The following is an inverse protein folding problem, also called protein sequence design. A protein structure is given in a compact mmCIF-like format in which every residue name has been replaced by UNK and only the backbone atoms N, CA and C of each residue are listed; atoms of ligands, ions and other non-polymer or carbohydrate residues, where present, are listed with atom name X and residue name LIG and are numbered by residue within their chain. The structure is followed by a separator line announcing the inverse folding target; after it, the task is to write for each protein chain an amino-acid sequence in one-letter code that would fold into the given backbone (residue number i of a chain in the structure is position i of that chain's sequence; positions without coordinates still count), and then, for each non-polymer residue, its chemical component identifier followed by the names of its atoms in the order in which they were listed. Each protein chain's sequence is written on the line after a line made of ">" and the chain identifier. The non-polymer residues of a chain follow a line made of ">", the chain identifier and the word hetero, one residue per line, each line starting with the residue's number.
data_IF_851479052340
#
_entry.id   IF_851479052340
#
_cell.length_a   1.000
_cell.length_b   1.000
_cell.length_c   1.000
_cell.angle_alpha   90.00
_cell.angle_beta   90.00
_cell.angle_gamma   90.00
#
_symmetry.space_group_name_H-M   'P 1'
#
loop_
_entity.id
_entity.type
_entity.pdbx_description
1 polymer ?
#
# COMPACT_ATOMS: atom_id res chain seq x y z
N UNK A 1 -1.33 27.43 -74.14
CA UNK A 1 0.21 27.11 -73.44
C UNK A 1 -0.68 26.51 -71.77
N UNK A 2 -1.03 24.99 -71.46
CA UNK A 2 -1.38 24.52 -70.36
C UNK A 2 -0.15 24.19 -69.35
N UNK A 3 -0.25 24.86 -68.16
CA UNK A 3 0.42 24.81 -67.76
C UNK A 3 0.44 23.49 -66.24
N UNK A 4 0.90 22.14 -66.20
CA UNK A 4 0.59 20.94 -65.34
C UNK A 4 1.36 21.49 -63.98
N UNK A 5 0.67 21.73 -63.33
CA UNK A 5 1.37 21.77 -61.57
C UNK A 5 1.11 20.34 -61.38
N UNK A 6 2.57 20.00 -61.06
CA UNK A 6 2.80 18.35 -60.23
C UNK A 6 2.99 18.69 -58.96
N UNK A 7 1.99 18.12 -58.18
CA UNK A 7 1.72 18.22 -56.73
C UNK A 7 2.48 16.79 -56.05
N UNK A 8 3.72 17.09 -55.89
CA UNK A 8 4.62 15.97 -54.42
C UNK A 8 4.01 15.51 -53.54
N UNK A 9 3.63 14.99 -53.26
CA UNK A 9 2.81 14.24 -52.03
C UNK A 9 3.83 13.67 -51.26
N UNK A 10 4.09 14.27 -50.30
CA UNK A 10 5.63 13.42 -49.16
C UNK A 10 4.35 12.98 -48.47
N UNK A 11 4.81 11.75 -48.62
CA UNK A 11 4.39 10.35 -47.55
C UNK A 11 5.80 10.65 -46.52
N UNK A 12 5.10 11.68 -45.15
CA UNK A 12 5.84 11.12 -44.11
C UNK A 12 5.21 10.16 -43.55
N UNK A 13 6.29 9.09 -43.49
CA UNK A 13 6.23 7.76 -43.13
C UNK A 13 6.31 7.60 -41.33
N UNK A 14 5.56 7.59 -40.53
CA UNK A 14 5.12 7.81 -38.94
C UNK A 14 5.86 6.27 -38.92
N UNK A 15 7.41 6.49 -38.78
CA UNK A 15 8.07 5.45 -38.37
C UNK A 15 7.09 5.38 -36.81
N UNK A 16 6.60 4.22 -35.99
CA UNK A 16 6.08 3.61 -34.85
C UNK A 16 6.99 4.11 -34.11
N UNK A 17 7.21 5.10 -32.98
CA UNK A 17 8.53 5.32 -31.75
C UNK A 17 8.35 3.77 -30.80
N UNK A 18 8.71 2.61 -31.15
CA UNK A 18 9.16 1.91 -30.16
C UNK A 18 9.06 2.27 -28.94
N UNK A 19 8.39 2.41 -28.03
CA UNK A 19 8.07 2.75 -26.24
C UNK A 19 9.27 2.02 -26.15
N UNK A 20 10.79 2.67 -25.33
CA UNK A 20 11.81 1.91 -25.13
C UNK A 20 11.19 1.16 -23.63
N UNK A 21 11.59 -0.29 -23.79
CA UNK A 21 11.31 -1.06 -22.55
C UNK A 21 11.83 -0.71 -21.36
N UNK A 22 10.86 -1.03 -20.37
CA UNK A 22 11.52 -0.40 -19.17
C UNK A 22 12.52 -0.55 -18.73
N UNK A 23 13.60 -0.57 -18.24
CA UNK A 23 14.44 -1.45 -17.90
C UNK A 23 14.88 -1.52 -16.10
N UNK A 24 15.41 -2.46 -15.44
CA UNK A 24 15.74 -2.36 -14.19
C UNK A 24 16.65 -1.02 -13.54
N UNK A 25 17.64 -0.24 -14.33
CA UNK A 25 17.99 1.03 -14.01
C UNK A 25 17.33 1.92 -14.44
N UNK A 26 16.32 2.04 -15.21
CA UNK A 26 15.06 2.87 -15.12
C UNK A 26 14.18 2.92 -14.06
N UNK A 27 13.69 2.05 -13.58
CA UNK A 27 13.38 1.69 -11.92
C UNK A 27 14.04 2.24 -11.24
N UNK A 28 14.97 1.70 -11.11
CA UNK A 28 15.99 2.31 -9.98
C UNK A 28 15.83 4.01 -9.86
N UNK A 29 15.90 4.63 -11.43
CA UNK A 29 16.41 5.94 -11.27
C UNK A 29 14.68 6.41 -10.87
N UNK A 30 13.48 5.82 -10.96
CA UNK A 30 12.57 6.42 -11.02
C UNK A 30 12.30 6.32 -9.12
N UNK A 31 12.65 5.19 -8.23
CA UNK A 31 12.50 5.01 -7.43
C UNK A 31 12.93 6.21 -6.64
N UNK A 32 14.90 6.34 -6.76
CA UNK A 32 15.82 7.38 -6.35
C UNK A 32 15.52 9.09 -6.55
N UNK A 33 14.49 9.23 -7.50
CA UNK A 33 14.10 10.86 -8.21
C UNK A 33 12.77 10.75 -6.98
N UNK A 34 11.74 9.70 -6.68
CA UNK A 34 10.92 10.14 -6.46
C UNK A 34 10.94 9.92 -4.60
N UNK A 35 11.87 9.12 -4.21
CA UNK A 35 12.33 8.89 -2.90
C UNK A 35 12.92 10.49 -2.25
N UNK A 36 14.11 10.96 -3.36
CA UNK A 36 14.78 12.08 -3.14
C UNK A 36 13.93 13.79 -3.16
N UNK A 37 13.11 13.40 -4.07
CA UNK A 37 12.33 14.45 -4.21
C UNK A 37 11.60 14.70 -3.08
N UNK A 38 11.18 13.87 -2.32
CA UNK A 38 9.96 13.58 -0.66
C UNK A 38 10.90 14.37 0.17
N UNK A 39 12.09 13.43 0.64
CA UNK A 39 12.88 14.15 1.63
C UNK A 39 13.34 14.89 1.36
N UNK A 40 13.84 15.67 0.07
CA UNK A 40 13.95 16.73 0.04
C UNK A 40 12.95 18.02 0.47
N UNK A 41 11.82 18.07 -0.01
CA UNK A 41 10.88 18.91 0.32
C UNK A 41 10.37 18.63 2.06
N UNK A 42 10.52 18.09 2.52
CA UNK A 42 9.87 17.38 3.77
C UNK A 42 10.52 16.72 4.55
N UNK A 43 10.48 17.64 6.00
CA UNK A 43 11.31 17.15 6.81
C UNK A 43 11.03 15.82 7.66
N UNK A 44 11.93 15.20 8.41
CA UNK A 44 11.41 14.00 9.00
C UNK A 44 10.97 14.22 10.06
N UNK A 45 11.05 14.96 10.97
CA UNK A 45 10.30 14.88 12.13
C UNK A 45 8.74 15.39 12.06
N UNK A 46 8.13 14.60 12.02
CA UNK A 46 6.66 14.56 11.92
C UNK A 46 6.09 13.36 12.85
N UNK A 47 4.29 13.56 12.97
CA UNK A 47 4.22 12.47 14.20
C UNK A 47 4.58 10.86 13.42
N UNK A 48 4.48 10.27 14.82
CA UNK A 48 4.35 8.84 13.98
C UNK A 48 2.99 8.04 14.10
N UNK A 49 2.01 9.07 13.43
CA UNK A 49 0.49 8.82 12.95
C UNK A 49 0.86 8.34 11.64
N UNK A 50 -0.53 7.40 10.91
CA UNK A 50 -0.67 5.91 10.14
C UNK A 50 -0.14 7.13 8.66
N UNK A 51 -0.38 8.40 8.08
CA UNK A 51 -0.17 9.03 6.94
C UNK A 51 1.40 9.43 6.64
N UNK A 52 2.41 9.59 7.74
CA UNK A 52 3.75 9.51 7.94
C UNK A 52 4.11 8.41 7.72
N UNK A 53 3.62 7.44 8.59
CA UNK A 53 4.43 6.05 9.02
C UNK A 53 4.44 5.61 7.50
N UNK A 54 3.13 5.22 7.00
CA UNK A 54 3.29 5.13 5.54
C UNK A 54 4.25 5.68 4.66
N UNK A 55 4.61 6.52 4.80
CA UNK A 55 5.51 6.88 3.83
C UNK A 55 6.86 5.92 3.96
N UNK A 56 7.19 5.91 5.41
CA UNK A 56 8.20 5.32 6.19
C UNK A 56 8.26 3.89 5.56
N UNK A 57 7.17 3.37 6.12
CA UNK A 57 7.37 1.77 5.36
C UNK A 57 7.34 1.99 3.71
N UNK A 58 7.57 2.48 2.96
CA UNK A 58 7.75 2.16 1.56
C UNK A 58 9.07 2.77 1.74
N UNK A 59 9.66 3.79 1.95
CA UNK A 59 11.11 4.05 2.20
C UNK A 59 11.62 2.78 2.94
N UNK A 60 11.10 2.17 4.07
CA UNK A 60 12.17 1.01 4.19
C UNK A 60 12.30 0.00 2.62
N UNK A 61 11.08 -0.53 1.92
CA UNK A 61 11.12 -1.29 0.86
C UNK A 61 12.11 -0.30 -0.17
N UNK A 62 12.59 0.65 -0.16
CA UNK A 62 13.56 1.40 -0.44
C UNK A 62 14.83 1.04 -0.10
N UNK A 63 15.23 1.12 1.04
CA UNK A 63 16.64 0.98 2.21
C UNK A 63 16.45 -0.69 1.94
N UNK A 64 15.59 -1.54 1.48
CA UNK A 64 16.21 -3.22 1.04
C UNK A 64 16.53 -3.28 0.01
N UNK A 65 16.20 -2.24 -0.81
CA UNK A 65 16.49 -2.42 -2.44
C UNK A 65 17.70 -1.59 -2.84
N UNK A 66 17.82 -0.01 -1.77
CA UNK A 66 18.99 0.50 -1.93
C UNK A 66 19.28 0.70 -1.12
N UNK A 67 20.29 0.52 0.15
CA UNK A 67 20.76 0.56 1.59
C UNK A 67 21.83 1.79 1.33
N UNK A 68 21.20 3.35 1.33
CA UNK A 68 22.07 4.39 1.19
C UNK A 68 21.39 4.76 2.59
N UNK A 69 22.55 5.43 2.80
CA UNK A 69 22.75 5.85 4.62
C UNK A 69 21.63 7.17 4.71
N UNK A 70 21.62 8.05 3.78
CA UNK A 70 20.50 9.19 4.10
C UNK A 70 19.18 8.76 3.71
N UNK A 71 18.78 7.57 3.51
CA UNK A 71 17.25 6.96 3.50
C UNK A 71 17.10 6.33 4.80
N UNK A 72 18.04 5.46 5.33
CA UNK A 72 18.23 5.05 6.62
C UNK A 72 17.96 6.27 7.46
N UNK A 73 18.86 7.51 7.64
CA UNK A 73 18.71 8.15 8.19
C UNK A 73 17.43 8.97 8.94
N UNK A 74 17.03 9.60 7.15
CA UNK A 74 15.68 9.98 7.26
C UNK A 74 14.62 9.13 8.41
N UNK A 75 14.64 8.30 8.02
CA UNK A 75 13.35 7.11 8.83
C UNK A 75 14.14 7.06 10.56
N UNK A 76 15.14 7.15 10.49
CA UNK A 76 15.92 6.94 11.90
C UNK A 76 15.75 8.15 12.93
N UNK A 77 15.85 9.01 12.02
CA UNK A 77 15.76 10.69 12.77
C UNK A 77 13.67 10.82 12.94
N UNK A 78 13.34 10.33 12.17
CA UNK A 78 11.61 10.08 12.18
C UNK A 78 11.33 9.70 13.35
N UNK A 79 12.38 8.25 13.77
CA UNK A 79 11.85 7.06 14.93
C UNK A 79 12.19 7.81 16.12
N UNK A 80 13.06 8.73 15.65
CA UNK A 80 13.71 8.95 17.38
C UNK A 80 13.22 10.31 17.68
N UNK A 81 12.26 10.99 16.82
CA UNK A 81 11.30 12.25 17.40
C UNK A 81 10.48 12.13 18.04
N UNK A 82 9.93 10.71 17.55
CA UNK A 82 8.68 9.87 18.15
C UNK A 82 9.25 9.33 19.38
N UNK A 83 10.35 9.23 19.64
CA UNK A 83 10.87 8.38 21.12
C UNK A 83 10.75 6.62 20.87
N UNK A 84 10.87 6.44 19.77
CA UNK A 84 9.73 4.44 19.46
C UNK A 84 9.03 4.57 19.43
N UNK A 85 8.03 5.51 19.99
CA UNK A 85 6.29 5.49 20.04
C UNK A 85 5.19 5.83 19.18
N UNK A 86 4.11 5.62 19.28
CA UNK A 86 3.08 5.55 18.69
C UNK A 86 2.56 6.50 19.77
N UNK A 87 1.10 6.53 20.43
CA UNK A 87 0.36 7.31 21.03
C UNK A 87 0.54 6.82 22.56
N UNK A 88 1.30 7.83 23.38
CA UNK A 88 1.93 8.26 24.61
C UNK A 88 1.68 7.41 25.77
N UNK A 89 0.12 7.43 26.20
CA UNK A 89 -0.27 7.17 27.31
C UNK A 89 0.49 5.49 27.88
N UNK A 90 0.81 5.65 29.15
CA UNK A 90 1.38 4.67 29.75
C UNK A 90 0.47 3.68 30.57
N UNK A 91 -0.79 4.36 31.00
CA UNK A 91 -1.48 3.37 31.84
C UNK A 91 -2.43 2.65 30.94
N UNK A 92 -2.45 1.39 30.56
CA UNK A 92 -2.98 0.51 30.13
C UNK A 92 -4.70 0.15 30.47
N UNK A 93 -5.07 0.68 31.21
CA UNK A 93 -6.55 0.92 31.80
C UNK A 93 -7.35 2.43 30.78
N UNK A 94 -6.22 2.95 30.47
CA UNK A 94 -6.61 4.40 29.67
C UNK A 94 -6.85 4.40 27.95
N UNK A 95 -6.39 2.88 27.64
CA UNK A 95 -5.98 2.81 26.41
C UNK A 95 -7.23 2.58 25.51
N UNK A 96 -7.43 3.39 24.33
CA UNK A 96 -8.65 2.95 23.51
C UNK A 96 -8.31 2.98 21.72
N UNK A 97 -9.32 2.44 21.35
CA UNK A 97 -9.65 1.97 20.02
C UNK A 97 -10.78 2.10 19.05
N UNK A 98 -11.88 2.12 20.25
CA UNK A 98 -12.98 1.82 19.54
C UNK A 98 -13.32 2.69 18.45
N UNK A 99 -12.70 4.04 18.63
CA UNK A 99 -13.54 5.16 17.90
C UNK A 99 -12.23 5.43 17.23
N UNK A 100 -12.23 6.91 16.38
CA UNK A 100 -11.52 7.11 15.60
C UNK A 100 -10.80 8.53 16.83
N UNK A 101 -9.45 8.70 16.72
CA UNK A 101 -8.84 9.47 17.83
C UNK A 101 -7.58 9.86 17.52
N UNK A 102 -6.66 10.75 17.84
CA UNK A 102 -5.38 11.18 17.22
C UNK A 102 -4.60 11.85 18.66
N UNK A 103 -4.93 11.57 19.49
CA UNK A 103 -4.87 11.55 21.38
C UNK A 103 -3.66 10.60 21.79
N UNK A 104 -3.36 11.22 22.82
CA UNK A 104 -1.89 9.96 23.25
C UNK A 104 -2.79 8.67 24.06
N UNK A 105 -4.20 8.94 24.46
CA UNK A 105 -4.87 7.67 24.74
C UNK A 105 -5.15 6.31 23.82
N UNK A 106 -5.12 6.90 22.45
CA UNK A 106 -5.39 5.89 21.14
C UNK A 106 -4.39 4.74 20.92
N UNK A 107 -3.70 4.56 22.17
CA UNK A 107 -2.47 3.31 22.03
C UNK A 107 -3.07 2.06 21.17
N UNK A 108 -3.93 1.84 21.30
CA UNK A 108 -4.65 0.11 21.01
C UNK A 108 -5.04 1.05 19.29
N UNK A 109 -5.20 1.54 19.02
CA UNK A 109 -5.88 2.44 17.69
C UNK A 109 -4.55 2.14 16.58
N UNK A 110 -4.96 1.64 15.29
CA UNK A 110 -4.07 0.90 14.78
C UNK A 110 -3.45 1.86 13.91
N UNK A 111 -3.81 3.31 13.84
CA UNK A 111 -3.09 4.75 13.17
C UNK A 111 -1.86 5.14 13.89
N UNK A 112 -2.16 4.25 15.03
CA UNK A 112 -0.61 4.89 15.98
C UNK A 112 0.08 3.45 15.81
N UNK A 113 0.05 2.35 15.62
CA UNK A 113 1.00 1.41 15.67
C UNK A 113 1.60 0.84 14.37
N UNK A 114 0.97 1.10 13.14
CA UNK A 114 1.57 1.21 11.79
C UNK A 114 3.19 1.74 12.01
N UNK A 115 3.16 2.46 13.13
CA UNK A 115 4.93 2.94 12.98
C UNK A 115 5.89 2.09 13.09
N UNK A 116 4.96 1.21 13.86
CA UNK A 116 5.90 -0.12 14.51
C UNK A 116 6.67 -0.95 13.26
N UNK A 117 5.95 -0.86 11.96
CA UNK A 117 6.52 -1.43 10.58
C UNK A 117 7.96 -1.26 11.03
N UNK A 118 8.10 -0.01 10.59
CA UNK A 118 9.76 0.92 10.44
C UNK A 118 10.12 0.30 11.35
N UNK A 119 10.01 0.64 12.55
CA UNK A 119 10.98 0.48 13.98
C UNK A 119 11.12 -0.76 14.30
N UNK A 120 10.55 -1.77 13.73
CA UNK A 120 11.46 -3.16 13.64
C UNK A 120 12.33 -3.28 12.61
N UNK A 121 11.36 -3.13 11.71
CA UNK A 121 12.57 -2.69 10.15
C UNK A 121 13.88 -1.86 10.86
N UNK A 122 13.96 -0.93 11.29
CA UNK A 122 15.45 -0.11 11.53
C UNK A 122 16.26 -0.87 12.58
N UNK A 123 15.55 -1.57 13.63
CA UNK A 123 16.20 -2.46 14.48
C UNK A 123 17.26 -3.17 14.15
N UNK A 124 16.18 -3.97 13.05
CA UNK A 124 17.42 -4.92 11.91
C UNK A 124 18.29 -4.78 11.34
N UNK A 125 18.46 -3.51 11.25
CA UNK A 125 19.23 -2.74 10.50
C UNK A 125 20.38 -2.02 11.66
N UNK A 126 19.91 -1.72 12.82
CA UNK A 126 21.06 -1.69 13.85
C UNK A 126 20.40 -1.85 15.14
N UNK A 127 20.61 -2.93 15.88
CA UNK A 127 19.28 -3.18 17.07
C UNK A 127 20.07 -2.85 18.18
N UNK A 128 18.56 -1.49 18.98
CA UNK A 128 18.73 -1.26 20.53
C UNK A 128 17.37 -1.64 20.70
N UNK A 129 17.47 -2.00 22.47
CA UNK A 129 15.97 -2.60 22.79
C UNK A 129 15.14 -1.07 22.66
N UNK A 130 15.43 -0.51 23.14
CA UNK A 130 14.62 0.52 23.15
C UNK A 130 13.77 1.35 21.45
N UNK A 131 14.21 0.66 20.65
CA UNK A 131 13.72 0.90 19.61
C UNK A 131 12.49 0.06 19.03
N UNK A 132 12.27 -1.03 19.56
CA UNK A 132 11.09 -2.21 19.82
C UNK A 132 10.05 -1.88 21.48
N UNK A 133 10.92 -1.71 22.25
CA UNK A 133 10.00 -1.63 23.95
C UNK A 133 8.67 -0.82 23.57
N UNK A 134 8.33 -0.09 22.98
CA UNK A 134 6.69 0.02 23.06
C UNK A 134 6.12 -0.76 21.62
N UNK A 135 6.99 -1.20 21.21
CA UNK A 135 6.39 -2.44 20.20
C UNK A 135 5.68 -3.14 20.70
N UNK A 136 6.97 -3.73 21.68
CA UNK A 136 6.79 -4.75 22.84
C UNK A 136 5.61 -4.96 23.36
N UNK A 137 5.51 -3.87 24.03
CA UNK A 137 4.55 -3.41 25.15
C UNK A 137 3.10 -3.49 24.78
N UNK A 138 3.20 -3.14 23.59
CA UNK A 138 1.45 -2.44 23.21
C UNK A 138 1.34 -3.75 22.08
N UNK A 139 1.75 -4.38 22.04
CA UNK A 139 1.23 -5.59 20.69
C UNK A 139 1.25 -6.78 21.92
N UNK A 140 1.96 -7.01 22.94
CA UNK A 140 1.92 -8.13 24.45
C UNK A 140 0.77 -7.93 24.95
N UNK A 141 0.33 -6.75 24.92
CA UNK A 141 -1.13 -6.43 25.78
C UNK A 141 -2.27 -6.88 24.84
N UNK A 142 -1.93 -6.54 23.81
CA UNK A 142 -2.88 -7.19 22.34
C UNK A 142 -2.98 -8.99 22.39
N UNK A 143 -2.22 -9.01 22.53
CA UNK A 143 -2.46 -10.71 22.19
C UNK A 143 -2.54 -11.40 23.51
N UNK A 144 -2.70 -10.96 24.39
CA UNK A 144 -3.07 -11.43 25.95
C UNK A 144 -4.44 -11.19 26.33
N UNK A 145 -5.09 -9.72 25.61
CA UNK A 145 -6.59 -9.54 25.33
C UNK A 145 -7.13 -10.83 25.12
N UNK A 146 -8.59 -10.89 25.53
CA UNK A 146 -9.71 -11.42 25.32
C UNK A 146 -10.04 -10.97 23.98
N UNK A 147 -10.51 -9.46 23.52
CA UNK A 147 -11.22 -8.38 22.48
C UNK A 147 -10.49 -8.48 21.58
N UNK A 148 -11.11 -8.95 20.02
CA UNK A 148 -10.71 -8.85 18.93
C UNK A 148 -11.16 -8.21 17.79
N UNK A 149 -11.95 -7.15 18.53
CA UNK A 149 -12.53 -6.24 17.55
C UNK A 149 -11.82 -5.05 17.32
N UNK A 150 -10.32 -4.78 17.31
CA UNK A 150 -9.32 -3.70 16.93
C UNK A 150 -9.48 -2.87 15.85
N UNK A 151 -9.74 -4.06 15.16
CA UNK A 151 -9.68 -3.55 13.31
C UNK A 151 -10.87 -3.79 13.06
N UNK A 152 -11.47 -2.50 13.42
CA UNK A 152 -13.32 -2.21 12.81
C UNK A 152 -13.63 -1.41 11.33
N UNK A 153 -11.92 -0.88 10.92
CA UNK A 153 -12.20 -0.52 9.40
C UNK A 153 -10.86 -1.14 8.79
N UNK A 154 -10.51 -1.11 6.92
CA UNK A 154 -10.42 -1.26 6.50
C UNK A 154 -8.68 -0.95 6.32
N UNK A 155 -8.38 0.13 6.82
CA UNK A 155 -7.14 0.56 6.60
C UNK A 155 -6.27 -0.19 7.64
N UNK A 156 -6.86 -0.38 8.72
CA UNK A 156 -6.04 -0.78 10.11
C UNK A 156 -5.90 -2.59 9.74
N UNK A 157 -6.17 -3.08 8.57
CA UNK A 157 -5.27 -4.53 8.17
C UNK A 157 -3.88 -4.21 7.86
N UNK A 158 -3.59 -3.01 6.42
CA UNK A 158 -2.47 -2.94 6.53
C UNK A 158 -1.47 -1.75 8.05
N UNK A 159 -2.24 -1.61 9.04
CA UNK A 159 -1.78 -0.42 9.56
C UNK A 159 -0.98 -1.74 10.42
N UNK A 160 -1.54 -2.64 11.00
CA UNK A 160 -1.42 -3.81 11.86
C UNK A 160 -1.17 -5.21 11.80
N UNK A 161 -1.72 -5.48 10.80
CA UNK A 161 -1.57 -6.86 10.36
C UNK A 161 0.10 -7.07 10.08
N UNK A 162 0.68 -6.02 9.52
CA UNK A 162 2.22 -6.62 9.24
C UNK A 162 3.05 -6.35 10.52
N UNK A 163 2.25 -5.27 11.47
CA UNK A 163 3.14 -5.49 12.93
C UNK A 163 2.97 -7.21 13.39
N UNK A 164 1.94 -7.79 13.66
CA UNK A 164 1.71 -8.65 14.27
C UNK A 164 2.74 -10.34 13.85
N UNK A 165 2.84 -9.64 11.82
CA UNK A 165 4.25 -10.82 11.53
C UNK A 165 5.44 -10.81 12.13
N UNK A 166 5.68 -9.70 12.26
CA UNK A 166 7.00 -8.45 12.64
C UNK A 166 7.58 -8.55 13.98
N UNK A 167 6.45 -8.62 14.63
CA UNK A 167 6.41 -9.47 16.27
C UNK A 167 6.58 -11.16 16.27
N UNK A 168 5.96 -11.74 15.59
CA UNK A 168 6.34 -12.71 15.63
C UNK A 168 7.55 -13.69 14.95
N UNK A 169 8.41 -12.52 13.95
CA UNK A 169 9.60 -12.53 13.65
C UNK A 169 10.74 -12.31 14.46
N UNK A 170 10.27 -11.34 15.21
CA UNK A 170 11.45 -10.39 16.11
C UNK A 170 11.35 -11.87 17.73
N UNK A 171 10.41 -12.85 17.86
CA UNK A 171 10.09 -13.02 19.00
C UNK A 171 10.14 -14.79 18.97
N UNK A 172 9.22 -15.58 18.13
CA UNK A 172 9.35 -16.54 17.95
C UNK A 172 7.46 -16.84 18.48
N UNK A 173 7.08 -16.05 18.88
CA UNK A 173 5.70 -16.68 19.87
C UNK A 173 4.21 -16.43 18.63
N UNK A 174 4.11 -17.89 18.76
CA UNK A 174 2.91 -18.17 17.94
C UNK A 174 1.33 -16.81 18.02
N UNK A 175 1.60 -16.93 19.65
CA UNK A 175 0.19 -15.74 19.77
C UNK A 175 0.45 -14.75 18.72
N UNK A 176 1.50 -13.92 18.28
CA UNK A 176 1.34 -13.02 17.25
C UNK A 176 0.33 -13.83 16.04
N UNK A 177 0.48 -14.46 15.73
CA UNK A 177 -0.36 -14.91 14.65
C UNK A 177 -1.63 -15.28 14.61
N UNK A 178 -2.05 -16.23 15.99
CA UNK A 178 -3.00 -16.74 16.19
C UNK A 178 -3.87 -15.61 16.63
N UNK A 179 -3.78 -14.24 17.14
CA UNK A 179 -3.76 -13.11 17.22
C UNK A 179 -4.48 -12.48 15.62
N UNK A 180 -3.42 -12.11 15.34
CA UNK A 180 -3.62 -11.91 13.60
C UNK A 180 -5.16 -12.50 12.96
N UNK A 181 -4.69 -14.00 13.55
CA UNK A 181 -5.93 -14.72 12.67
C UNK A 181 -7.41 -14.19 13.36
N UNK A 182 -7.59 -14.17 14.79
CA UNK A 182 -8.94 -13.77 14.93
C UNK A 182 -9.21 -12.66 15.18
N UNK A 183 -8.30 -11.24 15.25
CA UNK A 183 -8.62 -10.00 14.24
C UNK A 183 -9.09 -9.99 13.14
N UNK A 184 -8.45 -10.44 12.43
CA UNK A 184 -8.58 -10.57 10.76
C UNK A 184 -10.04 -11.01 10.76
N UNK A 185 -10.84 -12.34 11.30
CA UNK A 185 -12.07 -12.75 11.43
C UNK A 185 -13.20 -12.15 11.57
N UNK A 186 -12.59 -11.32 13.16
CA UNK A 186 -13.57 -9.98 13.05
C UNK A 186 -13.78 -9.21 11.98
N UNK A 187 -12.36 -8.44 11.88
CA UNK A 187 -12.69 -7.47 10.37
C UNK A 187 -13.69 -8.06 9.22
N UNK A 188 -13.71 -9.51 8.59
CA UNK A 188 -13.92 -9.96 8.12
C UNK A 188 -15.28 -9.68 8.22
N UNK A 189 -16.12 -10.10 9.46
CA UNK A 189 -17.45 -9.91 9.60
C UNK A 189 -18.20 -9.26 9.31
N UNK A 190 -17.66 -7.72 9.68
CA UNK A 190 -17.99 -6.69 9.70
C UNK A 190 -17.66 -6.04 8.27
N UNK A 191 -16.57 -6.02 7.55
CA UNK A 191 -16.76 -5.31 6.35
C UNK A 191 -16.69 -6.41 4.88
N UNK A 192 -16.00 -7.41 5.08
CA UNK A 192 -16.17 -8.02 3.77
C UNK A 192 -17.48 -8.52 3.30
N UNK A 193 -17.11 -8.07 1.74
CA UNK A 193 -18.44 -8.79 0.91
C UNK A 193 -18.08 -9.91 0.58
N UNK A 194 -18.84 -11.12 1.09
CA UNK A 194 -18.81 -12.42 0.65
C UNK A 194 -18.89 -13.06 -1.03
N UNK A 195 -19.85 -11.80 -1.61
CA UNK A 195 -20.15 -11.54 -3.07
C UNK A 195 -18.99 -11.36 -4.14
N UNK A 196 -18.50 -10.68 -3.82
CA UNK A 196 -17.28 -9.75 -4.36
C UNK A 196 -15.93 -10.17 -3.76
N UNK A 197 -15.80 -10.53 -2.61
CA UNK A 197 -14.36 -10.54 -1.83
C UNK A 197 -13.58 -9.17 -1.97
N UNK A 198 -14.20 -8.14 -1.75
CA UNK A 198 -13.96 -6.91 -1.87
C UNK A 198 -14.34 -6.23 0.04
N UNK A 199 -13.54 -5.34 0.62
CA UNK A 199 -14.14 -4.63 1.83
C UNK A 199 -14.67 -3.60 1.85
N UNK A 200 -15.63 -3.15 2.26
CA UNK A 200 -16.46 -1.76 2.73
C UNK A 200 -15.42 -1.59 3.50
N UNK A 201 -15.08 -0.03 3.49
CA UNK A 201 -14.07 0.66 4.77
C UNK A 201 -14.56 0.08 5.85
N UNK A 202 -15.43 0.59 6.34
CA UNK A 202 -15.81 0.09 7.38
C UNK A 202 -17.60 -0.43 7.90
N UNK A 203 -18.07 -0.80 8.92
CA UNK A 203 -19.71 -1.21 9.08
C UNK A 203 -20.63 -0.26 8.66
N UNK A 204 -19.94 1.74 8.51
CA UNK A 204 -20.89 2.50 7.88
C UNK A 204 -21.21 2.19 6.46
N UNK A 205 -20.60 1.85 5.59
CA UNK A 205 -20.13 1.76 4.21
C UNK A 205 -20.63 0.20 3.93
N UNK A 206 -21.17 -0.30 4.28
CA UNK A 206 -21.57 -1.48 4.30
C UNK A 206 -23.24 -1.81 3.26
N UNK A 207 -23.46 -2.34 1.95
CA UNK A 207 -24.68 -2.19 1.42
C UNK A 207 -25.62 -3.24 2.10
N UNK A 208 -26.81 -2.32 2.24
CA UNK A 208 -27.43 -1.42 1.58
C UNK A 208 -27.12 -0.54 2.17
N UNK A 209 -26.96 -0.51 3.14
CA UNK A 209 -26.83 0.72 4.23
C UNK A 209 -26.30 1.96 3.75
N UNK A 210 -25.01 1.70 3.31
CA UNK A 210 -24.63 2.67 2.33
C UNK A 210 -24.33 2.58 0.88
N UNK A 211 -24.51 3.35 -0.05
CA UNK A 211 -24.64 2.88 -1.35
C UNK A 211 -23.87 4.40 -2.45
N UNK A 212 -23.56 4.02 -3.60
CA UNK A 212 -23.24 5.27 -4.74
C UNK A 212 -24.56 6.39 -4.98
N UNK A 213 -24.33 7.15 -5.26
CA UNK A 213 -25.41 7.79 -6.05
C UNK A 213 -26.72 7.32 -7.23
N UNK A 214 -25.34 5.76 -7.62
CA UNK A 214 -26.81 5.58 -8.70
C UNK A 214 -26.84 3.82 -8.03
N UNK A 215 -26.92 3.76 -6.66
CA UNK A 215 -27.51 2.60 -5.55
C UNK A 215 -26.53 1.49 -6.18
N UNK A 216 -25.12 1.72 -6.10
CA UNK A 216 -24.39 0.62 -6.51
C UNK A 216 -23.81 0.11 -5.23
N UNK A 217 -22.78 -1.14 -4.85
CA UNK A 217 -22.15 -1.40 -3.79
C UNK A 217 -20.47 -0.24 -3.75
N UNK A 218 -19.88 0.71 -2.93
CA UNK A 218 -18.91 1.42 -2.66
C UNK A 218 -17.78 1.01 -1.88
N UNK A 219 -17.13 0.65 -2.93
CA UNK A 219 -15.63 -0.12 -2.44
C UNK A 219 -14.78 0.64 -3.30
N UNK A 220 -14.19 1.66 -2.04
CA UNK A 220 -13.19 2.47 -2.27
C UNK A 220 -12.26 1.59 -2.59
N UNK A 221 -11.20 2.62 -3.62
CA UNK A 221 -10.03 1.78 -3.51
C UNK A 221 -8.88 1.94 -2.63
N UNK A 222 -8.43 2.88 -2.16
CA UNK A 222 -7.31 3.10 -1.39
C UNK A 222 -7.84 2.03 -0.17
N UNK A 223 -8.75 1.63 0.60
CA UNK A 223 -9.54 0.65 1.56
C UNK A 223 -9.38 -0.67 1.11
N UNK A 224 -9.50 -1.57 0.00
CA UNK A 224 -9.34 -2.43 -0.49
C UNK A 224 -7.61 -2.51 -1.04
N UNK A 225 -7.29 -1.49 -1.30
CA UNK A 225 -5.86 -1.24 -1.44
C UNK A 225 -4.83 -1.56 -0.53
N UNK A 226 -5.31 -1.19 0.59
CA UNK A 226 -4.52 -0.83 2.00
C UNK A 226 -4.71 -2.71 2.57
N UNK A 227 -5.78 -3.49 2.47
CA UNK A 227 -6.16 -4.58 2.60
C UNK A 227 -4.97 -5.73 1.67
N UNK A 228 -4.97 -5.45 0.51
CA UNK A 228 -4.08 -6.45 -0.29
C UNK A 228 -3.00 -6.24 -0.32
N UNK A 229 -2.52 -4.43 0.35
CA UNK A 229 -1.19 -4.59 0.80
C UNK A 229 -0.88 -5.27 1.90
N UNK A 230 -1.36 -5.00 2.93
CA UNK A 230 -1.25 -5.61 4.49
C UNK A 230 -1.04 -7.06 4.22
N UNK A 231 -2.07 -7.89 3.42
CA UNK A 231 -1.94 -8.86 2.94
C UNK A 231 -0.45 -9.81 2.61
N UNK A 232 -0.23 -9.15 1.66
CA UNK A 232 1.12 -9.37 0.75
C UNK A 232 2.16 -9.28 2.06
N UNK A 233 2.31 -8.16 2.89
CA UNK A 233 3.29 -8.51 3.79
C UNK A 233 3.37 -9.03 4.65
N UNK A 234 2.21 -9.77 4.99
CA UNK A 234 1.51 -10.62 6.19
C UNK A 234 1.77 -11.90 5.66
N UNK A 235 1.78 -12.38 4.09
CA UNK A 235 2.05 -13.42 3.84
C UNK A 235 3.86 -13.55 3.17
N UNK A 236 4.71 -12.51 3.32
CA UNK A 236 6.12 -11.84 3.53
C UNK A 236 6.62 -12.79 4.44
N UNK A 237 6.22 -12.30 5.33
CA UNK A 237 6.59 -12.61 7.15
C UNK A 237 6.33 -14.15 7.42
N UNK A 238 5.32 -14.29 7.60
CA UNK A 238 4.37 -15.72 7.59
C UNK A 238 5.07 -16.91 7.33
N UNK A 239 5.30 -18.03 8.56
CA UNK A 239 5.59 -19.24 8.16
C UNK A 239 4.84 -19.55 7.40
N UNK A 240 5.61 -20.70 6.15
CA UNK A 240 4.44 -21.55 5.32
C UNK A 240 3.51 -22.50 6.05
N UNK A 241 4.22 -23.16 7.55
CA UNK A 241 3.73 -24.19 8.23
C UNK A 241 2.86 -23.86 9.32
N UNK A 242 1.93 -22.47 9.43
CA UNK A 242 1.46 -22.06 10.56
C UNK A 242 0.18 -22.44 9.72
N UNK A 243 -0.53 -23.22 10.41
CA UNK A 243 -1.88 -23.70 10.88
C UNK A 243 -2.80 -22.99 10.03
N UNK A 244 -3.03 -21.68 9.89
CA UNK A 244 -3.69 -20.77 9.16
C UNK A 244 -3.12 -20.01 7.66
N UNK A 245 -1.79 -20.51 7.41
CA UNK A 245 -1.26 -19.77 6.09
C UNK A 245 -2.32 -19.83 5.20
N UNK A 246 -2.46 -21.19 4.84
CA UNK A 246 -4.22 -21.08 3.72
C UNK A 246 -4.46 -20.40 3.70
N UNK A 247 -5.64 -20.61 4.54
CA UNK A 247 -7.08 -19.52 4.86
C UNK A 247 -6.24 -17.64 4.66
N UNK A 248 -4.97 -16.91 4.90
CA UNK A 248 -4.54 -16.01 4.23
C UNK A 248 -4.14 -16.19 2.78
N UNK A 249 -3.36 -17.06 2.20
CA UNK A 249 -3.66 -17.03 0.79
C UNK A 249 -4.74 -17.50 -0.19
N UNK A 250 -5.56 -17.44 0.33
CA UNK A 250 -7.18 -17.72 0.28
C UNK A 250 -7.29 -16.86 -0.04
N UNK A 251 -7.66 -15.89 0.73
CA UNK A 251 -7.82 -14.14 1.18
C UNK A 251 -7.07 -13.75 0.43
N UNK A 252 -5.93 -13.30 0.17
CA UNK A 252 -5.28 -12.70 -0.74
C UNK A 252 -5.59 -12.72 -2.09
N UNK A 253 -5.68 -14.15 -2.86
CA UNK A 253 -5.82 -14.58 -3.63
C UNK A 253 -7.56 -14.23 -4.74
N UNK A 254 -8.27 -14.48 -3.59
CA UNK A 254 -9.75 -13.49 -3.80
C UNK A 254 -9.56 -12.00 -3.91
N UNK A 255 -9.21 -11.43 -3.11
CA UNK A 255 -9.16 -10.21 -3.13
C UNK A 255 -8.10 -9.75 -4.36
N UNK A 256 -7.09 -10.49 -4.94
CA UNK A 256 -6.01 -9.72 -5.86
C UNK A 256 -7.00 -10.02 -7.11
N UNK A 257 -7.63 -11.32 -7.21
CA UNK A 257 -8.50 -11.92 -8.43
C UNK A 257 -10.05 -10.64 -8.54
N UNK A 258 -10.59 -10.05 -7.45
CA UNK A 258 -11.61 -9.28 -7.50
C UNK A 258 -11.37 -7.99 -7.70
N UNK A 259 -9.93 -7.00 -7.53
CA UNK A 259 -9.74 -5.43 -7.63
C UNK A 259 -9.04 -5.93 -9.24
N UNK A 260 -8.74 -6.83 -9.94
CA UNK A 260 -7.83 -7.24 -11.13
C UNK A 260 -9.24 -7.05 -12.37
N UNK A 261 -10.52 -7.50 -11.76
CA UNK A 261 -11.63 -7.11 -12.41
C UNK A 261 -12.09 -5.47 -12.90
N UNK A 262 -11.51 -4.77 -11.96
CA UNK A 262 -12.23 -3.24 -11.55
C UNK A 262 -11.19 -2.21 -12.03
N UNK A 263 -10.23 -2.88 -12.89
CA UNK A 263 -8.87 -2.10 -13.46
C UNK A 263 -9.56 -1.33 -14.74
N UNK A 264 -9.30 0.27 -14.54
CA UNK A 264 -9.65 1.13 -16.03
C UNK A 264 -9.11 0.70 -16.84
N UNK A 265 -9.30 0.54 -18.51
CA UNK A 265 -8.04 0.39 -19.66
C UNK A 265 -7.29 1.40 -19.48
N UNK A 266 -7.24 2.60 -18.90
CA UNK A 266 -5.63 3.34 -18.54
C UNK A 266 -4.93 2.84 -17.19
N UNK A 267 -5.47 1.72 -16.53
CA UNK A 267 -4.41 0.69 -15.99
C UNK A 267 -4.62 1.57 -14.39
N UNK A 268 -5.02 2.40 -13.85
CA UNK A 268 -5.66 2.80 -12.79
C UNK A 268 -6.85 1.96 -12.34
N UNK A 269 -7.18 2.36 -10.92
CA UNK A 269 -8.82 2.12 -10.14
C UNK A 269 -9.20 3.40 -9.91
N UNK A 270 -10.30 3.72 -10.09
CA UNK A 270 -11.04 5.16 -9.32
C UNK A 270 -11.44 4.95 -8.49
N UNK A 271 -11.83 6.12 -7.66
CA UNK A 271 -12.02 6.18 -5.95
C UNK A 271 -13.07 5.29 -5.67
N UNK A 272 -14.72 4.91 -6.27
CA UNK A 272 -15.21 4.13 -6.31
C UNK A 272 -14.98 3.18 -7.58
N UNK A 273 -14.80 1.72 -7.22
CA UNK A 273 -14.37 0.64 -7.93
C UNK A 273 -15.31 0.06 -8.42
N UNK A 274 -16.52 -0.30 -8.16
CA UNK A 274 -17.45 -0.69 -8.65
C UNK A 274 -18.73 0.06 -9.45
N UNK A 275 -18.45 1.28 -8.98
CA UNK A 275 -19.06 2.79 -9.82
C UNK A 275 -18.20 3.65 -10.25
N UNK A 276 -17.21 3.73 -11.04
CA UNK A 276 -16.08 4.54 -11.54
C UNK A 276 -16.57 6.27 -11.73
N UNK A 277 -17.86 6.00 -11.98
CA UNK A 277 -19.02 7.62 -12.11
C UNK A 277 -19.10 8.22 -11.13
N UNK A 278 -19.23 7.40 -9.75
CA UNK A 278 -19.38 8.12 -8.24
C UNK A 278 -18.55 9.42 -8.57
N UNK A 279 -16.90 9.19 -8.70
CA UNK A 279 -15.94 9.89 -8.33
C UNK A 279 -14.89 9.19 -9.47
N UNK A 280 -15.20 10.00 -11.12
CA UNK A 280 -14.17 9.73 -12.23
C UNK A 280 -12.94 10.46 -11.71
N UNK A 281 -12.23 9.56 -12.50
CA UNK A 281 -10.34 10.11 -13.22
C UNK A 281 -9.81 9.14 -11.86
N UNK A 282 -8.27 9.02 -12.51
CA UNK A 282 -7.27 8.29 -11.37
C UNK A 282 -7.32 8.56 -9.81
N UNK A 283 -7.22 7.67 -9.60
CA UNK A 283 -6.34 7.24 -7.91
C UNK A 283 -5.34 6.77 -7.69
N UNK A 284 -4.32 7.35 -6.97
CA UNK A 284 -2.99 6.49 -7.42
C UNK A 284 -2.66 5.82 -6.25
N UNK A 285 -3.03 6.11 -5.05
CA UNK A 285 -2.69 5.61 -4.59
C UNK A 285 -3.55 4.34 -3.69
N UNK A 286 -4.65 3.87 -3.83
CA UNK A 286 -5.18 2.73 -4.17
C UNK A 286 -4.41 1.79 -5.49
N UNK A 287 -4.50 2.40 -6.22
CA UNK A 287 -3.54 1.89 -7.67
C UNK A 287 -2.16 1.84 -7.39
N UNK A 288 -1.24 1.83 -6.57
CA UNK A 288 -0.25 1.32 -6.38
C UNK A 288 -0.34 0.40 -5.38
N UNK A 289 -0.64 0.64 -4.29
CA UNK A 289 -1.28 -0.27 -3.60
C UNK A 289 -1.45 -1.83 -4.31
N UNK A 290 -2.77 -1.67 -4.82
CA UNK A 290 -2.77 -2.63 -5.82
C UNK A 290 -1.52 -3.56 -6.74
N UNK A 291 -0.98 -2.69 -7.45
CA UNK A 291 0.43 -2.77 -7.96
C UNK A 291 1.12 -3.31 -7.05
N UNK A 292 1.52 -2.60 -5.97
CA UNK A 292 2.67 -3.74 -5.18
C UNK A 292 2.30 -5.17 -4.89
N UNK A 293 1.01 -5.50 -4.62
CA UNK A 293 -0.04 -6.58 -3.60
C UNK A 293 0.09 -7.52 -4.93
N UNK A 294 -0.53 -6.86 -5.93
CA UNK A 294 -0.40 -8.14 -7.30
C UNK A 294 1.32 -8.31 -7.47
N UNK A 295 2.14 -7.55 -7.45
CA UNK A 295 3.46 -7.64 -8.52
C UNK A 295 4.03 -8.57 -7.06
N UNK A 296 3.99 -8.72 -5.38
CA UNK A 296 4.08 -9.31 -4.41
C UNK A 296 3.81 -10.74 -5.00
N UNK A 297 2.47 -10.98 -5.48
CA UNK A 297 2.09 -11.82 -5.37
C UNK A 297 2.64 -12.69 -6.76
N UNK A 298 2.83 -12.28 -7.71
CA UNK A 298 3.26 -13.01 -8.81
C UNK A 298 5.20 -13.34 -8.53
N UNK A 299 5.61 -12.05 -7.94
CA UNK A 299 7.16 -12.69 -7.69
C UNK A 299 7.54 -13.43 -6.60
N UNK A 300 6.27 -13.71 -6.37
CA UNK A 300 6.26 -15.02 -4.65
C UNK A 300 5.60 -16.28 -5.29
N UNK A 301 5.11 -16.73 -6.26
CA UNK A 301 4.57 -17.48 -6.75
C UNK A 301 2.98 -17.81 -6.43
N UNK A 302 2.78 -16.97 -5.60
CA UNK A 302 1.07 -16.93 -5.11
C UNK A 302 0.04 -16.95 -5.99
N UNK A 303 0.25 -15.81 -6.96
CA UNK A 303 -0.04 -15.39 -8.16
C UNK A 303 0.41 -15.69 -9.86
N UNK A 304 -0.50 -16.85 -10.51
CA UNK A 304 0.08 -16.85 -11.94
C UNK A 304 0.23 -15.85 -12.59
N UNK A 305 1.54 -15.71 -12.76
CA UNK A 305 2.14 -14.06 -13.85
C UNK A 305 1.07 -14.26 -15.41
N UNK A 306 0.88 -15.31 -15.53
CA UNK A 306 -0.20 -15.40 -16.93
C UNK A 306 -1.31 -14.65 -16.71
N UNK A 307 -2.07 -14.84 -15.76
CA UNK A 307 -3.13 -14.08 -15.56
C UNK A 307 -3.27 -12.71 -14.87
N UNK A 308 -1.74 -11.92 -14.34
CA UNK A 308 -1.97 -10.83 -13.72
C UNK A 308 -0.95 -9.88 -14.51
N UNK A 309 0.18 -10.45 -15.63
CA UNK A 309 0.47 -9.62 -16.23
C UNK A 309 -0.04 -8.47 -16.98
N UNK A 310 -0.39 -8.14 -17.63
CA UNK A 310 -1.56 -7.36 -18.43
C UNK A 310 -1.89 -6.22 -17.28
N UNK A 311 -2.41 -6.79 -16.16
CA UNK A 311 -2.70 -5.90 -15.51
C UNK A 311 -1.58 -4.98 -14.56
N UNK A 312 -0.77 -5.72 -14.43
CA UNK A 312 0.22 -5.23 -13.39
C UNK A 312 1.06 -3.96 -14.54
N UNK A 313 1.34 -4.73 -16.31
CA UNK A 313 2.22 -3.86 -16.80
C UNK A 313 1.31 -2.43 -16.95
N UNK A 314 -0.25 -2.58 -17.07
CA UNK A 314 -1.20 -1.05 -17.30
C UNK A 314 -1.12 -0.44 -16.58
N UNK A 315 -1.55 -1.05 -14.89
CA UNK A 315 -0.67 -0.36 -13.46
C UNK A 315 0.22 0.49 -13.93
N UNK A 316 1.54 -0.04 -13.78
CA UNK A 316 3.02 0.55 -14.19
C UNK A 316 3.27 1.46 -14.59
N UNK A 317 2.53 1.52 -15.99
CA UNK A 317 2.47 2.61 -16.81
C UNK A 317 1.71 3.55 -16.55
N UNK A 318 0.48 3.54 -15.95
CA UNK A 318 -0.41 4.63 -15.58
C UNK A 318 0.98 5.37 -13.89
N UNK A 319 1.28 4.88 -13.09
CA UNK A 319 2.43 5.13 -12.62
C UNK A 319 3.62 5.61 -13.03
N UNK A 320 4.03 5.39 -13.92
CA UNK A 320 5.47 5.88 -13.87
C UNK A 320 5.45 7.02 -15.18
N UNK A 321 3.96 7.02 -16.10
CA UNK A 321 4.10 7.72 -17.24
C UNK A 321 2.94 9.16 -16.66
N UNK A 322 1.84 8.70 -15.60
CA UNK A 322 0.81 9.77 -15.76
C UNK A 322 1.11 10.12 -14.06
N UNK A 323 1.06 9.05 -13.42
CA UNK A 323 0.75 9.66 -11.45
C UNK A 323 2.35 10.43 -11.46
N UNK A 324 3.62 9.76 -11.72
CA UNK A 324 4.71 10.25 -11.59
C UNK A 324 4.74 11.71 -12.50
N UNK A 325 5.08 12.97 -12.08
CA UNK A 325 5.41 13.90 -12.30
C UNK A 325 6.83 14.34 -12.83
N UNK A 326 7.29 15.63 -14.09
CA UNK A 326 8.70 15.49 -14.08
C UNK A 326 9.50 15.65 -13.02
N UNK A 327 9.22 16.75 -11.97
CA UNK A 327 10.13 16.73 -11.13
C UNK A 327 10.51 16.10 -9.85
N UNK A 328 9.36 14.76 -10.18
CA UNK A 328 9.12 13.41 -8.87
C UNK A 328 8.09 13.48 -7.91
N UNK A 329 7.61 14.19 -7.84
CA UNK A 329 6.44 14.19 -7.57
C UNK A 329 5.41 13.41 -7.66
N UNK A 330 4.71 12.81 -7.17
CA UNK A 330 3.61 12.03 -7.28
C UNK A 330 2.31 12.28 -7.14
N UNK A 331 1.49 12.94 -8.30
CA UNK A 331 0.09 13.00 -8.67
C UNK A 331 -1.02 12.15 -8.10
N UNK A 332 -2.22 12.91 -8.49
CA UNK A 332 -3.61 12.44 -8.37
C UNK A 332 -3.52 11.14 -7.06
N UNK A 333 -3.01 11.62 -6.28
CA UNK A 333 -3.15 11.12 -4.95
C UNK A 333 -4.77 11.68 -3.99
N UNK A 334 -5.54 11.18 -4.30
CA UNK A 334 -6.78 11.47 -3.08
C UNK A 334 -6.41 11.82 -1.80
N UNK A 335 -6.14 13.09 -1.24
CA UNK A 335 -6.48 13.46 -0.05
C UNK A 335 -7.18 12.43 1.05
N UNK A 336 -6.83 12.96 2.82
CA UNK A 336 -7.17 11.83 3.76
C UNK A 336 -8.69 11.96 3.63
N UNK A 337 -9.02 10.56 3.60
CA UNK A 337 -10.43 10.32 3.50
C UNK A 337 -11.03 9.08 3.87
N UNK A 338 -12.06 8.89 3.66
CA UNK A 338 -12.66 7.25 3.87
C UNK A 338 -13.39 6.51 2.98
N UNK A 339 -13.59 7.72 1.89
CA UNK A 339 -14.84 6.92 1.08
C UNK A 339 -14.48 7.59 -0.89
N UNK A 340 -15.25 7.55 -1.75
CA UNK A 340 -15.03 8.09 -3.12
C UNK A 340 -16.28 9.29 -2.55
N UNK A 341 -15.13 10.54 -2.91
CA UNK A 341 -16.05 11.70 -2.56
C UNK A 341 -16.62 12.70 -3.94
N UNK A 342 -18.04 12.12 -4.50
CA UNK A 342 -18.08 12.99 -5.98
C UNK A 342 -17.38 14.41 -6.02
N UNK A 343 -17.45 15.02 -7.18
CA UNK A 343 -16.92 16.30 -7.46
C UNK A 343 -15.50 16.88 -6.55
N UNK A 344 -15.09 16.09 -5.72
CA UNK A 344 -13.74 16.23 -5.15
C UNK A 344 -12.64 15.97 -6.47
N UNK A 345 -11.53 17.44 -6.22
CA UNK A 345 -10.88 17.26 -7.51
C UNK A 345 -9.24 16.53 -6.95
N UNK A 346 -8.98 15.86 -7.65
CA UNK A 346 -7.95 14.93 -7.73
C UNK A 346 -6.93 15.24 -9.02
N UNK A 347 -5.68 15.54 -9.03
CA UNK A 347 -5.25 15.96 -10.16
C UNK A 347 -3.94 15.73 -10.31
N UNK A 348 -3.19 16.20 -11.23
CA UNK A 348 -1.35 16.08 -10.99
C UNK A 348 -0.59 16.82 -9.63
N UNK A 349 -1.32 17.69 -9.43
CA UNK A 349 -0.50 18.31 -7.81
C UNK A 349 -1.28 17.76 -6.65
N UNK A 350 -2.29 16.97 -6.79
CA UNK A 350 -2.55 15.98 -5.45
C UNK A 350 -1.46 15.02 -5.38
N UNK A 351 -0.42 15.05 -4.12
CA UNK A 351 0.06 14.74 -3.75
C UNK A 351 0.09 14.35 -2.18
N UNK A 352 0.37 12.95 -1.27
CA UNK A 352 -0.08 12.42 -0.20
C UNK A 352 1.07 11.56 -0.06
N UNK A 353 1.85 11.95 1.42
CA UNK A 353 3.05 10.72 2.02
C UNK A 353 2.64 10.05 1.67
N UNK A 354 1.07 9.20 2.56
CA UNK A 354 0.97 7.80 1.93
C UNK A 354 0.78 7.47 0.86
N UNK A 355 0.57 8.21 0.03
CA UNK A 355 0.76 7.90 -1.59
C UNK A 355 1.69 7.58 -2.16
N UNK A 356 2.42 8.75 -1.91
CA UNK A 356 4.55 8.27 -1.87
C UNK A 356 5.01 6.82 -1.80
N UNK A 357 4.58 6.47 -0.17
CA UNK A 357 4.99 5.30 0.65
C UNK A 357 4.42 4.36 -0.28
N UNK A 358 3.39 4.20 -0.80
CA UNK A 358 2.81 3.32 -1.56
C UNK A 358 3.24 3.30 -3.26
N UNK A 359 3.68 3.95 -3.69
CA UNK A 359 4.21 4.42 -5.37
C UNK A 359 5.47 3.48 -5.06
N UNK A 360 6.50 3.97 -3.93
CA UNK A 360 7.69 2.98 -3.39
C UNK A 360 7.84 1.88 -3.39
N UNK A 361 6.62 1.15 -2.51
CA UNK A 361 6.23 -0.38 -2.68
C UNK A 361 6.37 -0.73 -3.94
N UNK A 362 5.36 -0.09 -4.74
CA UNK A 362 5.54 -1.01 -6.14
C UNK A 362 6.32 -0.90 -6.93
N UNK A 363 7.15 0.59 -7.20
CA UNK A 363 8.23 0.57 -7.67
C UNK A 363 9.46 -0.85 -7.56
N UNK A 364 9.76 -0.37 -6.20
CA UNK A 364 10.45 -1.86 -5.65
C UNK A 364 10.23 -3.08 -6.07
N UNK A 365 8.95 -3.65 -5.87
CA UNK A 365 8.39 -4.40 -6.53
C UNK A 365 8.11 -5.23 -7.68
N UNK A 366 8.45 -3.67 -8.86
CA UNK A 366 8.48 -4.08 -9.88
C UNK A 366 9.57 -3.89 -10.42
N UNK A 367 10.36 -3.17 -9.84
CA UNK A 367 12.12 -3.31 -9.90
C UNK A 367 12.22 -4.77 -9.92
N UNK A 368 12.10 -5.91 -8.93
CA UNK A 368 11.88 -7.32 -8.48
C UNK A 368 11.51 -8.22 -9.62
N UNK A 369 10.05 -7.74 -10.07
CA UNK A 369 9.81 -8.97 -11.58
C UNK A 369 10.66 -8.20 -12.32
N UNK A 370 11.02 -7.26 -12.82
CA UNK A 370 11.79 -7.06 -14.29
C UNK A 370 13.10 -7.82 -13.96
N UNK A 371 13.97 -7.88 -12.96
CA UNK A 371 14.84 -8.79 -12.17
C UNK A 371 14.50 -9.97 -12.91
N UNK A 372 13.57 -10.90 -12.29
CA UNK A 372 13.42 -12.44 -12.24
C UNK A 372 13.25 -12.58 -13.69
N UNK A 373 12.11 -11.67 -14.41
CA UNK A 373 11.93 -11.94 -15.74
C UNK A 373 13.44 -11.74 -16.63
N UNK A 374 14.64 -11.06 -16.50
CA UNK A 374 15.95 -11.28 -16.93
C UNK A 374 16.93 -12.40 -16.77
N UNK A 375 16.66 -12.78 -15.51
CA UNK A 375 17.10 -14.35 -14.84
C UNK A 375 16.58 -15.58 -15.39
N UNK A 376 15.45 -15.52 -15.36
CA UNK A 376 14.56 -16.26 -16.10
C UNK A 376 14.33 -16.38 -17.81
N UNK A 377 15.06 -15.23 -18.64
CA UNK A 377 15.61 -14.91 -20.08
C UNK A 377 16.93 -15.73 -20.72
N UNK A 378 17.86 -15.57 -19.21
CA UNK A 378 19.38 -16.41 -19.37
C UNK A 378 19.20 -17.86 -19.36
N UNK A 379 18.27 -18.61 -18.81
CA UNK A 379 18.49 -20.07 -18.86
C UNK A 379 17.41 -20.49 -19.91
#
# INVERSE_FOLDING_TARGET
>A
MKKSIILFAILLAIVPLKAKQMTTENVLEIIQRVNNNWQKRHKPETRAFWNDAAYHTGNMEVVKLIPQQDYIDYSMKWANFNHWEGATEKDPRLWKYKLYGEDQYHVLFGDWQICFQTYIDLYHIAPSEHMISRAKEVMNYMVNSKENDYWWWADALYMVMPVMTKMYRLTGEMKYLDKLYDCIGYADSIMLDPETGLYFRDAKYVYPKHKTLRGRKDFWARGDGWVLAGLAKVLQDMPKDYRHYAFFVEKYRRLAQAVSKLQQNEGYWTRSMMDPKQAPGPETSGTAFFTYGLLWGVNNGVLPMKSYKKTIQRAWNYLSIKALQPDGHVGYVQPIGEKAIPGQMVNAASEANFGVGAFLLAACEYYRWLKNQNETAHH
#
